data_IF_982338572676
#
_entry.id   IF_982338572676
#
_cell.length_a   1.000
_cell.length_b   1.000
_cell.length_c   1.000
_cell.angle_alpha   90.00
_cell.angle_beta   90.00
_cell.angle_gamma   90.00
#
_symmetry.space_group_name_H-M   'P 1'
#
loop_
_entity.id
_entity.type
_entity.pdbx_description
1 polymer ?
#
# COMPACT_ATOMS: atom_id res chain seq x y z
N UNK A 1 0.42 -19.06 1.69
CA UNK A 1 0.70 -17.85 0.97
C UNK A 1 0.49 -17.59 -0.13
N UNK A 2 0.24 -16.66 -0.77
CA UNK A 2 0.01 -16.54 -2.07
C UNK A 2 1.50 -15.46 -2.63
N UNK A 3 1.87 -15.28 -3.55
CA UNK A 3 3.48 -14.33 -4.21
C UNK A 3 3.02 -14.27 -5.73
N UNK A 4 3.52 -13.12 -6.27
CA UNK A 4 3.86 -13.00 -7.54
C UNK A 4 4.94 -13.31 -8.03
N UNK A 5 5.56 -14.02 -8.88
CA UNK A 5 6.64 -14.33 -9.39
C UNK A 5 7.08 -13.57 -11.15
N UNK A 6 7.83 -12.70 -10.78
CA UNK A 6 8.14 -11.69 -12.12
C UNK A 6 9.64 -11.83 -12.82
N UNK A 7 9.81 -12.51 -13.98
CA UNK A 7 10.88 -12.74 -14.52
C UNK A 7 10.38 -12.40 -16.10
N UNK A 8 11.99 -11.72 -16.27
CA UNK A 8 12.03 -11.47 -17.80
C UNK A 8 11.97 -12.63 -18.59
N UNK A 9 10.55 -12.37 -19.66
CA UNK A 9 10.16 -13.15 -20.88
C UNK A 9 11.90 -13.40 -21.78
N UNK A 10 11.39 -14.62 -22.93
CA UNK A 10 12.52 -14.92 -23.50
C UNK A 10 12.98 -13.55 -24.50
N UNK A 11 11.77 -13.32 -24.52
CA UNK A 11 12.18 -11.59 -25.59
C UNK A 11 12.36 -10.67 -24.97
N UNK A 12 12.76 -10.65 -23.41
CA UNK A 12 12.64 -9.48 -22.78
C UNK A 12 11.46 -8.58 -22.11
N UNK A 13 10.20 -9.27 -22.69
CA UNK A 13 9.01 -8.72 -22.16
C UNK A 13 8.76 -9.29 -20.69
N UNK A 14 8.26 -8.59 -19.63
CA UNK A 14 8.12 -8.79 -18.41
C UNK A 14 7.13 -9.98 -18.25
N UNK A 15 6.70 -10.90 -17.66
CA UNK A 15 5.77 -11.68 -17.04
C UNK A 15 5.94 -12.57 -16.29
N UNK A 16 4.78 -12.40 -15.39
CA UNK A 16 4.58 -12.20 -13.99
C UNK A 16 3.63 -13.81 -13.88
N UNK A 17 4.06 -14.40 -12.95
CA UNK A 17 3.24 -15.59 -12.48
C UNK A 17 2.72 -15.75 -11.01
N UNK A 18 1.38 -15.84 -11.06
CA UNK A 18 0.71 -16.20 -9.68
C UNK A 18 0.65 -17.60 -9.04
N UNK A 19 1.23 -17.75 -8.15
CA UNK A 19 1.61 -19.16 -6.82
C UNK A 19 1.22 -18.88 -6.11
N UNK A 20 1.00 -20.07 -5.11
CA UNK A 20 0.68 -20.98 -3.87
C UNK A 20 1.70 -21.57 -3.05
N UNK A 21 1.43 -21.54 -1.36
CA UNK A 21 2.20 -22.35 -0.86
C UNK A 21 1.58 -22.77 0.42
N UNK A 22 1.56 -23.90 0.86
CA UNK A 22 1.02 -24.01 2.30
C UNK A 22 2.47 -23.40 3.49
N UNK A 23 1.85 -22.68 4.35
CA UNK A 23 2.29 -22.04 5.18
C UNK A 23 3.22 -23.21 5.80
N UNK A 24 2.78 -24.16 6.35
CA UNK A 24 3.24 -25.48 6.85
C UNK A 24 4.82 -25.96 5.96
N UNK A 25 5.02 -25.37 5.18
CA UNK A 25 5.79 -26.11 3.79
C UNK A 25 4.94 -26.83 2.66
N UNK A 26 5.66 -27.46 1.80
CA UNK A 26 5.31 -28.17 0.33
C UNK A 26 5.49 -27.93 -0.81
N UNK A 27 5.33 -28.49 -2.07
CA UNK A 27 5.84 -27.93 -3.01
C UNK A 27 4.99 -26.75 -3.33
N UNK A 28 5.42 -25.38 -4.33
CA UNK A 28 4.98 -24.95 -4.57
C UNK A 28 4.15 -24.87 -6.05
N UNK A 29 2.59 -24.44 -5.81
CA UNK A 29 1.70 -24.45 -7.04
C UNK A 29 1.81 -23.29 -7.77
N UNK A 30 1.64 -23.10 -9.49
CA UNK A 30 1.38 -21.57 -10.16
C UNK A 30 0.05 -21.97 -9.85
N UNK A 31 -0.68 -20.85 -9.81
CA UNK A 31 -2.03 -20.67 -10.01
C UNK A 31 -2.44 -20.15 -11.37
N UNK A 32 -1.81 -19.30 -11.93
CA UNK A 32 -2.29 -19.09 -13.17
C UNK A 32 -1.24 -18.42 -13.38
N UNK A 33 -0.67 -17.88 -14.95
CA UNK A 33 0.40 -16.88 -16.11
C UNK A 33 0.08 -15.94 -16.49
N UNK A 34 -1.47 -16.11 -16.36
CA UNK A 34 -2.52 -14.65 -17.07
C UNK A 34 -2.73 -13.64 -16.17
N UNK A 35 -1.66 -12.79 -15.77
CA UNK A 35 -1.55 -11.75 -14.85
C UNK A 35 -2.34 -10.55 -15.15
N UNK A 36 -2.36 -10.22 -16.95
CA UNK A 36 -2.23 -8.95 -17.27
C UNK A 36 -1.10 -8.20 -17.35
N UNK A 37 -0.81 -7.08 -17.46
CA UNK A 37 0.03 -6.32 -16.65
C UNK A 37 -0.19 -5.76 -15.68
N UNK A 38 0.57 -6.96 -14.81
CA UNK A 38 0.31 -6.83 -13.09
C UNK A 38 1.22 -5.80 -12.60
N UNK A 39 0.41 -4.68 -11.78
CA UNK A 39 0.77 -3.10 -10.91
C UNK A 39 0.75 -3.84 -9.61
N UNK A 40 1.98 -4.04 -8.71
CA UNK A 40 2.18 -4.73 -7.34
C UNK A 40 2.78 -3.37 -6.95
N UNK A 41 2.08 -2.77 -5.74
CA UNK A 41 2.77 -1.74 -4.88
C UNK A 41 3.70 -2.51 -4.00
N UNK A 42 4.60 -1.59 -3.13
CA UNK A 42 4.75 -2.14 -1.68
C UNK A 42 3.45 -1.99 -0.69
N UNK A 43 2.37 -2.59 -0.83
CA UNK A 43 0.91 -2.72 0.04
C UNK A 43 0.63 -3.60 -0.03
N UNK A 44 0.20 -4.69 0.96
CA UNK A 44 0.12 -5.90 1.72
C UNK A 44 -1.35 -5.95 0.57
N UNK A 45 -2.55 -5.04 -0.11
CA UNK A 45 -3.57 -5.20 -0.60
C UNK A 45 -3.42 -5.39 -2.12
N UNK A 46 -2.06 -5.20 -2.60
CA UNK A 46 -1.51 -5.45 -3.68
C UNK A 46 -1.67 -6.83 -4.58
N UNK A 47 -2.12 -7.97 -3.59
CA UNK A 47 -3.37 -8.91 -3.92
C UNK A 47 -3.67 -9.34 -2.71
N UNK A 48 -4.97 -9.78 -3.01
CA UNK A 48 -6.30 -10.35 -1.91
C UNK A 48 -6.37 -11.32 -2.04
N UNK A 49 -6.93 -12.40 -0.91
CA UNK A 49 -7.22 -13.53 -1.51
C UNK A 49 -8.48 -13.01 -0.30
N UNK A 50 -9.57 -13.40 -1.66
CA UNK A 50 -11.16 -13.02 -0.40
C UNK A 50 -12.59 -14.35 -1.15
N UNK A 51 -13.09 -15.07 -0.47
CA UNK A 51 -14.04 -15.98 -0.69
C UNK A 51 -13.36 -16.93 -1.60
N UNK A 52 -12.57 -17.88 -1.31
CA UNK A 52 -11.67 -18.59 -2.36
C UNK A 52 -10.94 -18.38 -3.66
N UNK A 53 -11.13 -16.71 -3.73
CA UNK A 53 -10.12 -16.29 -4.91
C UNK A 53 -8.61 -15.42 -4.81
N UNK A 54 -8.18 -15.52 -5.70
CA UNK A 54 -7.18 -14.22 -5.59
C UNK A 54 -7.47 -12.83 -6.32
N UNK A 55 -7.55 -11.97 -5.66
CA UNK A 55 -7.93 -10.51 -6.75
C UNK A 55 -6.52 -9.49 -6.31
N UNK A 56 -6.38 -8.97 -8.07
CA UNK A 56 -5.10 -8.34 -8.36
C UNK A 56 -5.91 -7.59 -9.32
N UNK A 57 -4.65 -6.01 -9.34
CA UNK A 57 -5.13 -5.01 -10.34
C UNK A 57 -4.56 -5.02 -11.88
N UNK A 58 -4.24 -4.87 -12.88
CA UNK A 58 -3.04 -5.08 -13.87
C UNK A 58 -4.09 -3.75 -15.07
N UNK A 59 -3.13 -2.92 -15.33
CA UNK A 59 -3.18 -2.06 -16.72
C UNK A 59 -3.76 -2.93 -17.87
N UNK A 60 -4.85 -2.23 -18.46
CA UNK A 60 -5.40 -3.09 -19.32
C UNK A 60 -4.17 -2.73 -20.83
N UNK A 61 -4.16 -3.55 -22.19
CA UNK A 61 -3.71 -2.99 -22.74
C UNK A 61 -4.08 -1.94 -23.59
N UNK A 62 -3.41 -0.36 -24.52
CA UNK A 62 -3.90 0.08 -24.88
C UNK A 62 -3.70 1.57 -24.39
N UNK A 63 -4.14 2.96 -24.92
CA UNK A 63 -3.25 4.29 -24.77
C UNK A 63 -4.64 4.97 -23.95
N UNK A 64 -5.55 4.17 -23.41
CA UNK A 64 -6.83 4.90 -22.27
C UNK A 64 -5.83 4.28 -21.15
N UNK A 65 -6.30 5.19 -19.84
CA UNK A 65 -6.22 5.06 -18.77
C UNK A 65 -7.85 3.84 -18.02
N UNK A 66 -7.02 2.93 -18.15
CA UNK A 66 -8.16 2.01 -18.20
C UNK A 66 -7.30 0.72 -17.06
N UNK A 67 -7.83 0.44 -15.64
CA UNK A 67 -7.62 -0.99 -15.19
C UNK A 67 -8.61 -2.03 -15.33
N UNK A 68 -7.53 -3.20 -15.26
CA UNK A 68 -8.12 -4.13 -15.20
C UNK A 68 -8.26 -4.99 -13.97
N UNK A 69 -9.61 -5.43 -13.46
CA UNK A 69 -10.02 -5.69 -11.73
C UNK A 69 -9.92 -7.73 -12.26
N UNK A 70 -8.71 -8.28 -11.55
CA UNK A 70 -8.73 -9.50 -12.30
C UNK A 70 -8.55 -10.65 -11.23
N UNK A 71 -9.14 -12.05 -10.95
CA UNK A 71 -9.54 -12.69 -10.52
C UNK A 71 -8.86 -14.27 -10.76
N UNK A 72 -8.82 -15.39 -10.08
CA UNK A 72 -8.72 -16.31 -9.98
C UNK A 72 -9.12 -17.42 -9.17
N UNK A 73 -9.82 -18.31 -9.06
CA UNK A 73 -9.83 -19.64 -7.85
C UNK A 73 -8.45 -19.99 -7.67
N UNK A 74 -8.56 -19.93 -6.15
CA UNK A 74 -6.88 -20.17 -5.65
C UNK A 74 -6.75 -21.65 -6.15
N UNK A 75 -7.52 -22.47 -6.21
CA UNK A 75 -7.10 -23.80 -7.15
C UNK A 75 -6.71 -23.64 -8.52
N UNK A 76 -7.09 -22.84 -9.21
CA UNK A 76 -6.59 -22.60 -10.72
C UNK A 76 -8.01 -22.42 -11.46
N UNK A 77 -7.55 -22.08 -12.61
CA UNK A 77 -9.09 -22.23 -13.68
C UNK A 77 -8.40 -20.78 -14.10
N UNK A 78 -9.70 -20.39 -14.72
CA UNK A 78 -10.00 -19.45 -15.77
C UNK A 78 -10.15 -17.86 -14.88
N UNK A 79 -9.07 -17.24 -15.27
CA UNK A 79 -9.09 -15.69 -15.02
C UNK A 79 -10.04 -14.80 -15.27
N UNK A 80 -10.86 -14.32 -14.32
CA UNK A 80 -12.07 -13.48 -14.49
C UNK A 80 -11.22 -12.05 -14.65
N UNK A 81 -11.97 -10.86 -15.69
CA UNK A 81 -11.51 -9.84 -15.58
C UNK A 81 -12.98 -8.98 -16.32
N UNK A 82 -12.76 -7.77 -15.29
CA UNK A 82 -13.66 -6.79 -14.97
C UNK A 82 -12.70 -5.57 -15.48
N UNK A 83 -13.30 -4.53 -15.97
CA UNK A 83 -12.33 -3.44 -16.56
C UNK A 83 -13.09 -2.27 -16.00
N UNK A 84 -12.26 -0.93 -15.60
CA UNK A 84 -12.72 -0.23 -15.06
C UNK A 84 -12.11 1.48 -15.62
N UNK A 85 -12.71 2.02 -16.13
CA UNK A 85 -12.43 3.33 -16.84
C UNK A 85 -11.33 3.81 -15.17
N UNK A 86 -10.44 4.69 -16.08
CA UNK A 86 -9.61 5.68 -14.62
C UNK A 86 -8.07 4.22 -14.28
N UNK A 87 -7.46 4.78 -13.41
CA UNK A 87 -6.25 4.09 -12.35
C UNK A 87 -6.66 4.16 -11.41
N UNK A 88 -6.81 3.13 -11.07
CA UNK A 88 -7.28 1.97 -9.83
C UNK A 88 -6.36 1.32 -9.16
N UNK A 89 -5.89 1.22 -7.40
CA UNK A 89 -5.52 0.37 -7.05
C UNK A 89 -6.06 -0.20 -5.96
N UNK A 90 -5.33 -1.56 -5.51
CA UNK A 90 -6.56 -2.34 -4.23
C UNK A 90 -6.23 -1.35 -2.93
N UNK A 91 -7.20 -1.09 -2.17
CA UNK A 91 -6.70 -0.39 -1.58
C UNK A 91 -7.68 -1.49 0.28
N UNK A 92 -7.57 -2.75 -0.36
CA UNK A 92 -8.06 -3.78 0.43
C UNK A 92 -9.32 -3.99 -0.03
N UNK A 93 -9.76 -5.28 0.19
CA UNK A 93 -11.20 -5.56 -0.76
C UNK A 93 -12.26 -5.32 0.63
N UNK A 94 -13.33 -5.30 -0.46
CA UNK A 94 -13.76 -4.87 -2.14
C UNK A 94 -13.62 -3.63 -2.62
N UNK A 95 -12.42 -2.89 -1.85
CA UNK A 95 -12.47 -1.15 -2.01
C UNK A 95 -11.28 -1.32 -3.00
N UNK A 96 -11.51 -0.62 -4.07
CA UNK A 96 -10.30 0.29 -5.06
C UNK A 96 -10.15 1.61 -4.82
N UNK A 97 -8.92 2.15 -4.94
CA UNK A 97 -8.18 3.95 -4.50
C UNK A 97 -8.15 4.43 -6.01
N UNK A 98 -8.70 5.64 -6.78
CA UNK A 98 -8.57 6.39 -7.34
C UNK A 98 -7.04 6.86 -7.95
N UNK A 99 -6.29 6.51 -8.92
CA UNK A 99 -4.55 7.12 -8.72
C UNK A 99 -4.24 7.96 -9.44
N UNK A 100 -5.58 8.88 -9.78
CA UNK A 100 -5.38 9.58 -11.80
C UNK A 100 -6.57 10.92 -11.21
N UNK A 101 -6.59 11.14 -10.25
CA UNK A 101 -6.86 12.76 -10.39
C UNK A 101 -5.96 13.81 -10.28
N UNK A 102 -4.78 13.60 -10.62
CA UNK A 102 -3.74 14.49 -10.36
C UNK A 102 -3.44 15.25 -8.85
N UNK A 103 -2.69 16.60 -8.67
CA UNK A 103 -2.86 16.59 -7.34
C UNK A 103 -4.12 17.67 -6.58
N UNK A 104 -5.23 17.90 -7.66
CA UNK A 104 -6.34 18.60 -7.36
C UNK A 104 -7.84 17.98 -7.51
N UNK A 105 -7.36 16.89 -8.36
CA UNK A 105 -8.52 15.54 -8.68
C UNK A 105 -9.15 14.96 -7.74
N UNK A 106 -10.98 14.44 -7.33
CA UNK A 106 -11.37 14.18 -6.19
C UNK A 106 -10.82 12.67 -6.14
N UNK A 107 -10.06 12.50 -4.83
CA UNK A 107 -9.95 10.90 -4.50
C UNK A 107 -11.19 10.64 -4.45
N UNK A 108 -10.93 9.10 -4.86
CA UNK A 108 -12.58 8.06 -5.32
C UNK A 108 -11.87 7.05 -4.74
N UNK A 109 -12.77 6.64 -3.84
CA UNK A 109 -13.10 5.20 -3.65
C UNK A 109 -13.82 4.04 -4.52
N UNK A 110 -14.01 3.20 -4.91
CA UNK A 110 -15.32 2.26 -6.23
C UNK A 110 -15.05 0.83 -5.11
N UNK A 111 -16.53 0.50 -4.95
CA UNK A 111 -16.59 -0.97 -4.18
C UNK A 111 -17.24 -1.88 -5.10
N UNK A 112 -15.99 -2.99 -5.05
CA UNK A 112 -16.03 -4.25 -6.09
C UNK A 112 -17.07 -4.89 -5.77
N UNK A 113 -18.21 -4.93 -4.60
CA UNK A 113 -18.97 -6.11 -4.12
C UNK A 113 -20.36 -5.07 -4.71
N UNK A 114 -20.47 -3.63 -5.24
CA UNK A 114 -21.84 -3.41 -5.02
C UNK A 114 -21.38 -2.37 -6.31
N UNK A 115 -20.37 -2.25 -6.64
CA UNK A 115 -20.26 -0.97 -8.27
C UNK A 115 -20.31 0.36 -7.47
N UNK A 116 -20.87 0.56 -6.70
CA UNK A 116 -20.34 2.24 -5.66
C UNK A 116 -19.17 2.80 -5.97
N UNK A 117 -19.03 4.25 -6.61
CA UNK A 117 -18.01 5.11 -6.47
C UNK A 117 -18.30 5.76 -5.22
N UNK A 118 -17.75 6.41 -4.29
CA UNK A 118 -17.71 7.37 -3.24
C UNK A 118 -16.51 8.22 -3.55
N UNK A 119 -16.46 9.57 -3.38
CA UNK A 119 -15.58 10.74 -3.01
C UNK A 119 -15.44 10.75 -1.84
N UNK A 120 -14.01 11.03 -1.66
CA UNK A 120 -13.21 11.36 -0.58
C UNK A 120 -13.38 12.79 -0.29
N UNK A 121 -14.18 12.66 1.05
CA UNK A 121 -14.04 14.06 2.11
C UNK A 121 -12.83 14.58 2.40
N UNK A 122 -11.97 15.69 1.81
CA UNK A 122 -10.79 16.20 2.24
C UNK A 122 -11.12 17.61 2.95
N UNK A 123 -12.30 18.10 2.85
CA UNK A 123 -12.18 19.55 3.19
C UNK A 123 -11.61 20.38 2.26
N UNK A 124 -12.00 21.61 2.74
CA UNK A 124 -11.65 22.60 1.79
C UNK A 124 -10.23 23.64 2.10
N UNK A 125 -9.36 22.46 2.00
CA UNK A 125 -7.83 22.64 2.56
C UNK A 125 -6.75 22.38 1.09
N UNK A 126 -5.43 22.92 1.35
CA UNK A 126 -4.29 23.15 0.91
C UNK A 126 -3.48 21.53 0.84
N UNK A 127 -4.37 20.60 1.06
CA UNK A 127 -3.64 18.83 1.24
C UNK A 127 -3.82 18.52 0.07
N UNK A 128 -2.49 17.78 -0.19
CA UNK A 128 -2.55 16.47 -0.84
C UNK A 128 -2.68 14.77 -0.40
N UNK A 129 -3.85 14.53 -1.43
CA UNK A 129 -4.08 13.13 -1.22
C UNK A 129 -3.08 12.23 -1.40
N UNK A 130 -2.16 11.61 -0.33
CA UNK A 130 -1.14 10.55 -1.03
C UNK A 130 -2.03 9.45 -0.53
N UNK A 131 -2.92 8.97 -0.27
CA UNK A 131 -3.35 7.72 -0.76
C UNK A 131 -4.14 7.07 0.29
N UNK A 132 -5.63 6.17 0.24
CA UNK A 132 -6.30 5.57 1.17
C UNK A 132 -5.90 4.09 1.20
N UNK A 133 -6.44 3.76 2.33
CA UNK A 133 -6.58 2.12 2.93
C UNK A 133 -7.99 2.30 2.78
N UNK A 134 -8.75 0.53 3.22
CA UNK A 134 -9.98 0.69 3.47
C UNK A 134 -10.88 1.55 3.90
N UNK A 135 -10.23 2.07 5.62
CA UNK A 135 -10.70 3.02 6.29
C UNK A 135 -10.33 3.83 6.65
N UNK A 136 -8.92 4.59 6.52
CA UNK A 136 -8.34 5.78 6.52
C UNK A 136 -7.72 6.42 4.90
N UNK A 137 -7.94 7.63 4.82
CA UNK A 137 -6.53 8.24 4.07
C UNK A 137 -5.94 8.94 4.80
N UNK A 138 -4.41 9.32 3.90
CA UNK A 138 -3.17 9.69 3.98
C UNK A 138 -3.01 10.93 3.35
N UNK A 139 -2.76 12.35 3.92
CA UNK A 139 -2.83 13.51 3.15
C UNK A 139 -1.52 13.70 3.91
N UNK A 140 -1.01 14.90 3.11
CA UNK A 140 0.27 15.67 3.40
C UNK A 140 -0.18 16.91 3.32
N UNK A 141 -0.24 17.91 4.28
CA UNK A 141 -0.42 19.47 4.51
C UNK A 141 1.66 19.72 3.46
N UNK A 142 1.43 20.82 2.37
CA UNK A 142 3.00 20.96 1.86
C UNK A 142 3.04 22.33 2.57
N UNK A 143 4.46 22.62 2.37
CA UNK A 143 4.51 24.03 2.66
C UNK A 143 5.43 24.48 1.28
N UNK A 144 5.30 24.78 0.18
CA UNK A 144 6.10 24.98 -1.11
C UNK A 144 5.69 23.17 -1.42
N UNK A 145 6.50 22.90 -2.03
CA UNK A 145 7.11 21.48 -2.52
C UNK A 145 7.02 20.02 -1.28
N UNK A 146 7.13 20.73 -0.19
CA UNK A 146 7.35 20.05 0.81
C UNK A 146 6.65 19.80 1.94
N UNK A 147 6.53 18.27 2.31
CA UNK A 147 5.10 17.87 3.25
C UNK A 147 5.97 18.84 4.63
N UNK A 148 5.33 19.50 5.98
CA UNK A 148 5.20 19.58 6.92
C UNK A 148 4.71 18.95 7.80
N UNK A 149 3.65 18.83 7.38
CA UNK A 149 2.49 18.20 8.38
C UNK A 149 1.76 16.54 7.29
N UNK A 150 1.49 15.48 8.49
CA UNK A 150 0.45 14.41 7.71
C UNK A 150 -0.78 14.17 8.63
N UNK A 151 -1.87 14.24 8.02
CA UNK A 151 -2.74 14.01 8.38
C UNK A 151 -3.18 12.61 7.80
N UNK A 152 -4.47 12.37 9.03
CA UNK A 152 -5.66 11.03 8.52
C UNK A 152 -6.98 11.11 8.49
N UNK A 153 -7.44 11.09 7.63
CA UNK A 153 -8.83 11.27 7.22
C UNK A 153 -9.82 9.73 7.67
N UNK A 154 -11.21 9.85 7.86
CA UNK A 154 -11.74 8.92 7.41
C UNK A 154 -12.52 9.23 5.89
N UNK A 155 -12.84 8.60 4.99
CA UNK A 155 -13.04 8.62 4.26
C UNK A 155 -14.41 9.60 3.37
N UNK A 156 -15.43 9.10 4.85
CA UNK A 156 -16.89 9.81 4.95
C UNK A 156 -16.19 11.03 5.84
N UNK A 157 -15.04 12.02 5.94
CA UNK A 157 -14.96 13.05 6.59
C UNK A 157 -15.29 12.82 8.01
N UNK A 158 -15.97 11.50 8.70
CA UNK A 158 -16.39 11.77 10.43
C UNK A 158 -15.44 11.82 10.98
N UNK A 159 -13.92 11.54 10.35
CA UNK A 159 -12.72 11.97 11.90
C UNK A 159 -11.58 12.04 10.78
N UNK A 160 -10.67 13.33 11.71
CA UNK A 160 -9.16 13.70 11.01
C UNK A 160 -8.57 13.82 12.05
N UNK A 161 -7.40 13.40 11.89
CA UNK A 161 -5.94 13.52 13.08
C UNK A 161 -5.15 13.85 12.66
N UNK A 162 -4.17 14.96 13.16
CA UNK A 162 -2.79 15.09 12.75
C UNK A 162 -1.91 13.89 13.35
N UNK A 163 -1.49 13.42 12.79
CA UNK A 163 -0.24 12.47 12.83
C UNK A 163 0.92 12.86 13.05
N UNK A 164 1.53 13.81 12.19
CA UNK A 164 2.64 14.57 12.66
C UNK A 164 2.90 16.00 12.21
N UNK A 165 3.24 16.55 12.71
CA UNK A 165 3.20 18.65 11.95
C UNK A 165 4.91 18.37 12.14
N UNK A 166 6.36 17.49 12.03
CA UNK A 166 7.43 17.40 11.60
C UNK A 166 7.56 17.19 10.06
N UNK A 167 6.71 17.11 9.54
CA UNK A 167 7.38 16.74 7.90
C UNK A 167 7.44 15.45 7.38
N UNK A 168 7.47 14.36 8.98
CA UNK A 168 7.77 12.90 8.33
C UNK A 168 6.62 12.77 7.33
N UNK A 169 6.83 11.90 5.95
CA UNK A 169 6.24 11.36 5.24
C UNK A 169 5.78 9.50 5.41
N UNK A 170 5.23 9.26 4.45
CA UNK A 170 5.28 8.07 4.33
C UNK A 170 6.35 6.73 5.21
N UNK A 171 6.67 5.81 5.44
CA UNK A 171 7.60 5.00 5.00
C UNK A 171 7.04 3.55 4.82
N UNK A 172 5.49 3.28 4.47
CA UNK A 172 5.08 2.43 3.49
C UNK A 172 4.34 2.98 2.76
N UNK A 173 3.45 1.95 1.83
CA UNK A 173 1.93 2.24 1.06
C UNK A 173 1.07 2.53 2.08
N UNK A 174 0.94 1.32 2.81
CA UNK A 174 -0.57 1.03 3.43
C UNK A 174 -0.71 2.16 4.53
N UNK A 175 -2.24 2.75 4.78
CA UNK A 175 -2.31 3.94 5.54
C UNK A 175 -3.17 3.02 6.63
N UNK A 176 -2.42 3.86 7.99
CA UNK A 176 -3.35 3.52 9.18
C UNK A 176 -3.63 1.79 9.58
N UNK A 177 -2.34 1.19 9.68
CA UNK A 177 -2.61 -0.31 9.59
C UNK A 177 -3.29 -1.02 10.27
N UNK A 178 -4.41 -1.90 10.67
CA UNK A 178 -4.30 -2.69 11.64
C UNK A 178 -5.81 -1.50 12.06
N UNK A 179 -6.03 -0.38 11.22
CA UNK A 179 -7.05 0.88 11.34
C UNK A 179 -6.30 1.69 12.65
N UNK A 180 -5.19 1.18 13.31
CA UNK A 180 -4.88 1.58 13.98
C UNK A 180 -3.10 2.67 13.89
N UNK A 181 -2.78 2.19 13.22
CA UNK A 181 -1.15 2.44 13.33
C UNK A 181 -0.91 3.40 11.93
N UNK A 182 -0.17 4.01 12.08
CA UNK A 182 0.42 5.30 10.77
C UNK A 182 1.96 4.94 10.42
N UNK A 183 2.53 4.30 9.45
CA UNK A 183 4.07 3.96 9.27
C UNK A 183 4.92 5.48 9.36
N UNK A 184 5.43 6.41 9.62
CA UNK A 184 5.85 7.20 8.92
C UNK A 184 7.73 7.39 9.28
N UNK A 185 8.46 7.95 8.11
CA UNK A 185 9.39 8.38 7.91
C UNK A 185 10.34 9.85 8.07
N UNK A 186 10.50 10.03 9.13
CA UNK A 186 10.90 11.51 9.51
C UNK A 186 12.60 11.31 9.12
N UNK A 187 12.85 12.57 9.84
CA UNK A 187 14.37 13.22 9.52
C UNK A 187 15.68 12.10 10.45
N UNK A 188 16.85 12.30 10.45
CA UNK A 188 16.99 11.40 11.13
C UNK A 188 18.81 11.81 11.90
N UNK A 189 19.44 11.25 12.98
CA UNK A 189 20.81 11.83 12.62
C UNK A 189 21.95 11.77 11.83
N UNK A 190 22.31 13.03 11.75
CA UNK A 190 23.51 12.85 10.54
C UNK A 190 23.79 11.92 10.31
N UNK A 191 24.90 10.72 11.59
CA UNK A 191 25.26 9.65 10.94
C UNK A 191 24.32 8.66 10.33
N UNK A 192 23.22 8.77 10.76
CA UNK A 192 22.27 7.60 10.40
C UNK A 192 21.59 7.87 8.63
N UNK A 193 21.60 9.22 8.22
CA UNK A 193 21.67 9.73 7.18
C UNK A 193 22.31 9.56 6.36
N UNK A 194 23.53 9.15 6.61
CA UNK A 194 24.84 9.24 5.88
C UNK A 194 25.11 7.72 5.71
N UNK A 195 24.35 6.73 5.77
CA UNK A 195 24.36 5.16 5.95
C UNK A 195 23.23 4.81 4.95
N UNK A 196 22.21 5.82 4.67
CA UNK A 196 20.99 5.65 3.89
C UNK A 196 19.93 5.70 4.92
N UNK A 197 20.00 5.75 6.14
CA UNK A 197 18.67 5.31 6.90
C UNK A 197 17.86 7.06 7.28
N UNK A 198 16.55 6.38 7.69
CA UNK A 198 15.73 7.31 7.83
C UNK A 198 14.79 6.83 9.44
N UNK A 199 14.55 8.13 10.38
CA UNK A 199 14.03 7.49 11.78
C UNK A 199 12.62 7.11 11.09
N UNK A 200 12.83 5.61 11.96
CA UNK A 200 11.23 4.92 11.36
C UNK A 200 10.31 5.59 12.61
N UNK A 201 9.01 5.76 12.49
CA UNK A 201 7.88 6.09 13.47
C UNK A 201 6.91 5.43 13.49
N UNK A 202 6.10 5.59 14.50
CA UNK A 202 4.77 4.45 14.68
C UNK A 202 3.85 5.76 15.27
N UNK A 203 2.47 6.27 14.79
CA UNK A 203 1.77 7.19 14.87
C UNK A 203 0.58 5.70 15.30
N UNK A 204 0.19 5.67 16.96
CA UNK A 204 -0.74 4.90 17.14
C UNK A 204 -1.97 5.90 17.44
N UNK A 205 -2.91 5.89 16.21
CA UNK A 205 -4.45 6.26 16.35
C UNK A 205 -5.06 6.29 17.41
N UNK A 206 -5.30 4.89 18.43
CA UNK A 206 -6.09 5.00 19.20
C UNK A 206 -5.37 5.22 20.72
N UNK A 207 -4.11 5.76 20.93
CA UNK A 207 -3.59 6.64 22.10
C UNK A 207 -2.97 7.93 22.07
N UNK A 208 -2.98 8.08 20.34
CA UNK A 208 -2.70 9.34 19.68
C UNK A 208 -0.91 9.57 19.79
N UNK A 209 -0.45 8.83 19.95
CA UNK A 209 0.97 8.94 20.20
C UNK A 209 2.04 8.53 18.96
N UNK A 210 2.75 9.43 18.77
CA UNK A 210 4.14 8.61 17.49
C UNK A 210 5.32 8.58 18.66
N UNK A 211 5.68 7.35 18.08
CA UNK A 211 6.78 6.69 18.61
C UNK A 211 8.03 6.66 17.94
N UNK A 212 9.22 6.63 18.16
CA UNK A 212 10.29 6.14 17.54
C UNK A 212 10.81 4.76 17.33
N UNK A 213 10.97 3.83 16.39
CA UNK A 213 11.08 2.77 16.29
C UNK A 213 12.57 2.23 16.49
N UNK A 214 12.86 3.18 15.37
CA UNK A 214 14.30 3.21 15.03
C UNK A 214 14.80 4.26 14.28
N UNK A 215 16.25 4.73 14.38
CA UNK A 215 16.40 6.20 13.90
C UNK A 215 17.15 5.63 12.58
N UNK A 216 18.30 4.58 12.08
CA UNK A 216 18.68 4.25 10.88
C UNK A 216 17.92 3.44 10.03
N UNK A 217 16.32 3.47 9.93
CA UNK A 217 15.59 2.54 9.40
C UNK A 217 15.78 2.78 7.71
N UNK A 218 15.87 1.43 6.92
CA UNK A 218 15.82 1.35 5.84
C UNK A 218 15.40 -0.18 5.41
N UNK A 219 14.79 0.02 4.12
CA UNK A 219 14.17 -1.05 3.15
C UNK A 219 12.92 -1.74 4.15
N UNK A 220 11.94 -0.62 4.23
CA UNK A 220 10.74 -0.79 5.65
C UNK A 220 9.52 -1.40 4.79
N UNK A 221 9.11 -2.46 5.11
CA UNK A 221 7.76 -3.04 4.62
C UNK A 221 7.05 -3.72 5.85
N UNK A 222 5.87 -3.94 5.82
CA UNK A 222 5.04 -4.61 6.29
C UNK A 222 3.93 -5.47 5.27
N UNK A 223 3.21 -6.35 6.15
CA UNK A 223 2.62 -7.50 5.72
C UNK A 223 1.43 -8.06 7.11
N UNK A 224 0.06 -7.86 6.91
CA UNK A 224 -0.49 -8.93 8.37
C UNK A 224 0.56 -9.04 9.86
N UNK A 225 0.13 -7.48 9.90
CA UNK A 225 0.18 -6.66 11.06
C UNK A 225 2.03 -6.34 11.27
N UNK A 226 2.92 -7.36 10.93
CA UNK A 226 4.07 -7.30 10.75
C UNK A 226 4.87 -6.21 10.59
N UNK A 227 5.75 -5.30 10.86
CA UNK A 227 6.63 -4.34 10.64
C UNK A 227 7.96 -4.65 10.19
N UNK A 228 8.56 -4.66 9.32
CA UNK A 228 10.13 -5.00 9.26
C UNK A 228 10.78 -3.82 8.62
N UNK A 229 12.02 -3.84 9.02
CA UNK A 229 13.25 -2.81 8.28
C UNK A 229 14.52 -3.53 8.51
N UNK A 230 15.37 -2.77 8.02
CA UNK A 230 16.64 -3.13 7.63
C UNK A 230 17.59 -1.87 8.89
N UNK A 231 18.64 -2.13 9.01
CA UNK A 231 19.68 -0.60 9.12
C UNK A 231 20.87 -1.12 8.62
N UNK A 232 22.00 -0.45 8.52
CA UNK A 232 22.95 -0.36 7.81
C UNK A 232 23.89 0.37 8.72
N UNK A 233 25.09 -0.64 8.73
CA UNK A 233 25.90 0.06 10.05
C UNK A 233 27.02 -0.63 10.09
N UNK A 234 28.01 -1.25 9.23
CA UNK A 234 28.91 -2.18 8.65
C UNK A 234 28.55 -3.79 8.65
N UNK A 235 26.91 -4.05 7.70
CA UNK A 235 26.37 -5.04 7.59
C UNK A 235 24.46 -4.66 7.50
N UNK A 236 23.97 -5.53 6.33
CA UNK A 236 22.66 -5.45 7.39
C UNK A 236 21.72 -6.29 7.83
N UNK A 237 21.32 -5.42 8.91
CA UNK A 237 20.68 -6.44 10.16
C UNK A 237 19.06 -5.92 9.88
N UNK A 238 18.41 -6.86 9.67
CA UNK A 238 16.94 -6.87 9.55
C UNK A 238 16.48 -7.05 11.54
N UNK A 239 14.94 -6.16 11.10
CA UNK A 239 14.46 -6.21 12.35
C UNK A 239 13.14 -6.59 12.01
N UNK A 240 12.11 -6.83 12.89
CA UNK A 240 10.70 -6.85 12.77
C UNK A 240 10.17 -6.73 14.20
N UNK A 241 8.61 -5.99 13.87
CA UNK A 241 8.08 -5.70 15.39
C UNK A 241 6.19 -6.18 15.14
N UNK A 242 5.73 -6.92 15.74
CA UNK A 242 4.48 -7.48 15.80
C UNK A 242 3.34 -6.75 15.99
N UNK A 243 3.41 -5.30 15.55
CA UNK A 243 2.14 -4.60 15.80
C UNK A 243 0.92 -4.93 16.58
N UNK A 244 0.72 -5.80 16.41
CA UNK A 244 -0.96 -6.83 17.20
C UNK A 244 -0.53 -6.75 18.53
N UNK A 245 0.58 -7.16 19.07
CA UNK A 245 1.18 -7.37 20.47
C UNK A 245 1.25 -6.35 21.11
N UNK A 246 1.53 -4.95 20.67
CA UNK A 246 1.47 -3.62 21.12
C UNK A 246 0.65 -2.54 21.52
#
# INVERSE_FOLDING_TARGET
MVWAESAAGRDGTPASELWEAGLGGGAPRRITADTGWLTLGNSEHAMVVEAGRLYWTALAPGAERVTEVRSVPLDGGPVRVSTLPGTWALAGWPWLVGTGGGPRGPTQLHDLATGATATVDLGDGDEDVDRCGPAWCRLFVLSGDAPVRTVLVRPDGSDRRTATSSGATAAIEDVAVLDRFEVLAGDSSALATAVGGRRLLVYDLRTRRLVAVADAASRVAYRDGVLWWSTSGGGTTWHTLDLRTV
#
